data_IF_207198716937
#
_entry.id   IF_207198716937
#
_cell.length_a   1.000
_cell.length_b   1.000
_cell.length_c   1.000
_cell.angle_alpha   90.00
_cell.angle_beta   90.00
_cell.angle_gamma   90.00
#
_symmetry.space_group_name_H-M   'P 1'
#
loop_
_entity.id
_entity.type
_entity.pdbx_description
1 polymer ?
#
# COMPACT_ATOMS: atom_id res chain seq x y z
N UNK A 1 8.78 -36.97 8.65
CA UNK A 1 8.28 -36.27 8.14
C UNK A 1 8.54 -34.42 8.10
N UNK A 2 7.68 -33.89 7.75
CA UNK A 2 8.57 -32.37 7.18
C UNK A 2 7.74 -31.61 8.89
N UNK A 3 8.57 -31.01 9.16
CA UNK A 3 8.48 -30.47 10.62
C UNK A 3 8.04 -29.07 10.34
N UNK A 4 8.10 -28.07 8.99
CA UNK A 4 7.70 -27.22 8.65
C UNK A 4 6.14 -27.46 7.65
N UNK A 5 5.64 -25.96 8.27
CA UNK A 5 4.11 -26.46 7.68
C UNK A 5 4.10 -25.84 5.93
N UNK A 6 3.46 -26.06 5.35
CA UNK A 6 3.60 -26.16 3.83
C UNK A 6 2.59 -24.77 3.95
N UNK A 7 2.11 -24.06 4.94
CA UNK A 7 1.10 -22.79 4.42
C UNK A 7 2.19 -21.71 4.01
N UNK A 8 1.68 -20.64 3.63
CA UNK A 8 2.39 -19.20 2.89
C UNK A 8 2.18 -18.53 3.38
N UNK A 9 2.85 -17.29 4.26
CA UNK A 9 2.13 -16.08 5.21
C UNK A 9 3.00 -14.80 4.45
N UNK A 10 2.19 -14.16 4.09
CA UNK A 10 2.45 -12.92 3.77
C UNK A 10 3.12 -12.52 2.31
N UNK A 11 3.11 -13.69 2.06
CA UNK A 11 4.19 -13.70 0.56
C UNK A 11 3.10 -13.66 -0.45
N UNK A 12 4.04 -13.61 -1.60
CA UNK A 12 3.45 -13.78 -3.26
C UNK A 12 3.06 -15.46 -3.07
N UNK A 13 2.04 -15.90 -3.80
CA UNK A 13 2.57 -17.69 -3.79
C UNK A 13 2.40 -17.40 -4.91
N UNK A 14 3.91 -18.18 -5.27
CA UNK A 14 4.73 -18.56 -6.78
C UNK A 14 4.42 -20.13 -7.10
N UNK A 15 4.36 -20.95 -6.34
CA UNK A 15 3.75 -22.05 -6.62
C UNK A 15 2.47 -22.32 -6.61
N UNK A 16 1.77 -23.19 -8.72
CA UNK A 16 0.75 -23.32 -8.42
C UNK A 16 0.05 -24.29 -7.94
N UNK A 17 0.30 -25.14 -6.92
CA UNK A 17 -0.18 -25.92 -6.42
C UNK A 17 -0.62 -25.35 -4.92
N UNK A 18 -0.33 -24.22 -4.77
CA UNK A 18 -0.51 -23.68 -3.10
C UNK A 18 -1.67 -21.93 -3.60
N UNK A 19 -1.82 -22.39 -5.20
CA UNK A 19 -2.70 -20.93 -5.64
C UNK A 19 -4.10 -21.66 -5.64
N UNK A 20 -5.04 -21.37 -4.55
CA UNK A 20 -6.37 -22.09 -4.62
C UNK A 20 -7.56 -21.08 -5.29
N UNK A 21 -8.49 -21.73 -5.74
CA UNK A 21 -9.55 -20.87 -6.52
C UNK A 21 -9.11 -19.58 -7.46
N UNK A 22 -9.63 -18.54 -7.72
CA UNK A 22 -9.31 -17.42 -8.64
C UNK A 22 -9.66 -17.60 -10.00
N UNK A 23 -10.52 -19.02 -10.65
CA UNK A 23 -10.73 -19.27 -11.85
C UNK A 23 -11.38 -17.63 -12.36
N UNK A 24 -12.34 -17.31 -11.83
CA UNK A 24 -13.19 -16.42 -12.43
C UNK A 24 -12.40 -15.17 -12.94
N UNK A 25 -11.53 -14.61 -11.68
CA UNK A 25 -10.36 -13.80 -11.85
C UNK A 25 -9.92 -13.61 -12.65
N UNK A 26 -9.22 -15.04 -13.07
CA UNK A 26 -8.05 -15.31 -14.36
C UNK A 26 -8.69 -15.53 -15.31
N UNK A 27 -10.22 -15.61 -15.67
CA UNK A 27 -10.85 -16.10 -16.94
C UNK A 27 -11.20 -14.84 -17.55
N UNK A 28 -11.59 -13.88 -16.35
CA UNK A 28 -12.17 -12.07 -16.46
C UNK A 28 -10.72 -11.61 -17.35
N UNK A 29 -9.93 -11.50 -16.34
CA UNK A 29 -8.24 -10.97 -17.46
C UNK A 29 -7.77 -11.58 -18.46
N UNK A 30 -7.63 -12.70 -18.66
CA UNK A 30 -7.98 -13.37 -20.04
C UNK A 30 -8.82 -13.07 -20.71
N UNK A 31 -9.69 -13.02 -20.95
CA UNK A 31 -10.73 -12.18 -21.69
C UNK A 31 -10.36 -10.83 -22.25
N UNK A 32 -9.84 -9.83 -21.02
CA UNK A 32 -9.69 -8.30 -21.16
C UNK A 32 -7.71 -8.35 -22.16
N UNK A 33 -7.53 -9.14 -21.84
CA UNK A 33 -5.62 -9.27 -22.67
C UNK A 33 -5.92 -9.51 -24.17
N UNK A 34 -7.10 -11.02 -24.37
CA UNK A 34 -7.67 -11.25 -25.70
C UNK A 34 -8.17 -9.99 -26.35
N UNK A 35 -8.67 -9.28 -25.82
CA UNK A 35 -9.43 -7.76 -26.59
C UNK A 35 -8.32 -6.70 -26.17
N UNK A 36 -7.46 -7.37 -26.11
CA UNK A 36 -6.31 -5.65 -25.69
C UNK A 36 -6.78 -4.66 -24.91
N UNK A 37 -7.67 -4.82 -23.60
CA UNK A 37 -8.70 -4.19 -22.53
C UNK A 37 -7.31 -3.98 -21.75
N UNK A 38 -7.33 -2.57 -20.82
CA UNK A 38 -6.85 -3.10 -19.58
C UNK A 38 -7.72 -3.19 -18.06
N UNK A 39 -7.10 -4.06 -17.29
CA UNK A 39 -8.22 -4.23 -15.67
C UNK A 39 -7.07 -3.78 -15.01
N UNK A 40 -7.68 -3.17 -13.97
CA UNK A 40 -7.72 -2.74 -12.18
C UNK A 40 -8.09 -3.87 -11.21
N UNK A 41 -6.56 -4.47 -10.90
CA UNK A 41 -7.24 -5.92 -9.59
C UNK A 41 -7.19 -4.74 -8.35
N UNK A 42 -8.46 -4.65 -7.81
CA UNK A 42 -8.11 -3.92 -6.92
C UNK A 42 -9.28 -4.82 -5.32
N UNK A 43 -8.55 -4.59 -4.08
CA UNK A 43 -9.15 -5.73 -3.26
C UNK A 43 -8.02 -5.23 -1.86
N UNK A 44 -8.57 -6.16 -1.05
CA UNK A 44 -7.93 -5.45 0.55
C UNK A 44 -6.47 -6.15 0.33
N UNK A 45 -5.85 -5.17 1.43
CA UNK A 45 -4.12 -6.21 1.67
C UNK A 45 -4.42 -7.59 1.98
N UNK A 46 -3.83 -8.16 1.34
CA UNK A 46 -3.34 -9.74 1.47
C UNK A 46 -4.67 -10.58 1.03
N UNK A 47 -5.15 -9.74 0.37
CA UNK A 47 -6.21 -10.44 -0.16
C UNK A 47 -5.88 -11.80 -1.83
N UNK A 48 -4.44 -11.48 -2.02
CA UNK A 48 -3.89 -12.30 -3.02
C UNK A 48 -4.14 -11.73 -4.54
N UNK A 49 -3.76 -9.95 -3.94
CA UNK A 49 -3.76 -9.79 -5.76
C UNK A 49 -2.07 -9.97 -6.75
N UNK A 50 -1.32 -9.46 -5.72
CA UNK A 50 -0.11 -10.35 -6.21
C UNK A 50 0.28 -11.47 -6.70
N UNK A 51 -0.06 -12.26 -5.96
CA UNK A 51 -0.54 -13.79 -6.75
C UNK A 51 -1.28 -14.21 -7.76
N UNK A 52 -2.42 -13.06 -7.57
CA UNK A 52 -2.91 -13.21 -9.31
C UNK A 52 -2.34 -12.68 -10.51
N UNK A 53 -1.67 -11.78 -9.75
CA UNK A 53 -1.08 -10.82 -11.17
C UNK A 53 0.26 -11.91 -11.42
N UNK A 54 1.16 -12.65 -10.55
CA UNK A 54 1.97 -13.39 -10.86
C UNK A 54 1.75 -14.63 -11.44
N UNK A 55 0.59 -15.42 -10.98
CA UNK A 55 0.01 -17.03 -11.33
C UNK A 55 -0.98 -16.46 -13.63
N UNK A 56 -1.43 -14.63 -13.24
CA UNK A 56 -1.50 -14.40 -14.48
C UNK A 56 -0.27 -14.42 -15.89
N UNK A 57 0.87 -14.21 -14.89
CA UNK A 57 1.88 -13.40 -15.73
C UNK A 57 2.83 -15.19 -16.69
N UNK A 58 2.49 -15.94 -15.42
CA UNK A 58 3.44 -16.79 -15.06
C UNK A 58 3.03 -18.63 -15.54
N UNK A 59 1.81 -18.75 -15.37
CA UNK A 59 1.31 -19.80 -15.11
C UNK A 59 -0.51 -20.05 -15.83
N UNK A 60 -0.65 -18.69 -16.25
CA UNK A 60 -2.31 -18.83 -17.24
C UNK A 60 -1.72 -19.09 -18.43
N UNK A 61 -2.80 -19.97 -18.82
CA UNK A 61 -2.63 -20.61 -20.22
C UNK A 61 -3.28 -19.04 -20.93
N UNK A 62 -2.54 -18.25 -21.72
CA UNK A 62 -2.70 -17.38 -22.59
C UNK A 62 -2.59 -17.74 -23.83
N UNK A 63 -3.01 -16.93 -24.86
CA UNK A 63 -2.81 -17.28 -25.83
C UNK A 63 -1.39 -17.27 -26.95
N UNK A 64 -0.66 -17.54 -27.58
CA UNK A 64 0.48 -17.59 -27.86
C UNK A 64 0.90 -16.04 -28.38
N UNK A 65 0.59 -15.56 -28.74
CA UNK A 65 1.23 -13.95 -29.41
C UNK A 65 0.89 -13.24 -28.05
N UNK A 66 0.39 -13.40 -27.35
CA UNK A 66 0.25 -12.63 -25.77
C UNK A 66 2.07 -12.48 -25.63
N UNK A 67 2.58 -10.95 -25.57
CA UNK A 67 4.06 -10.97 -24.72
C UNK A 67 3.76 -10.21 -23.33
N UNK A 68 3.80 -10.84 -22.46
CA UNK A 68 2.90 -10.48 -20.91
C UNK A 68 4.76 -10.07 -20.35
N UNK A 69 4.71 -9.07 -19.69
CA UNK A 69 5.82 -8.33 -18.50
C UNK A 69 5.04 -8.23 -17.26
N UNK A 70 5.32 -9.04 -16.50
CA UNK A 70 5.57 -9.12 -15.13
C UNK A 70 6.36 -8.02 -14.19
N UNK A 71 5.72 -7.07 -13.87
CA UNK A 71 6.37 -5.69 -12.76
C UNK A 71 6.15 -5.64 -11.30
N UNK A 72 7.47 -5.84 -10.64
CA UNK A 72 6.77 -5.70 -8.56
C UNK A 72 7.55 -4.35 -8.32
N UNK A 73 6.66 -3.17 -8.75
CA UNK A 73 7.21 -1.54 -7.90
C UNK A 73 7.51 -1.63 -6.79
N UNK A 74 7.64 -2.06 -6.27
CA UNK A 74 7.87 -2.37 -4.39
C UNK A 74 9.80 -2.68 -5.33
N UNK A 75 10.41 -2.81 -5.85
CA UNK A 75 11.46 -3.07 -6.49
C UNK A 75 11.79 -1.53 -6.96
N UNK A 76 12.56 -1.18 -6.15
CA UNK A 76 13.62 0.33 -6.62
C UNK A 76 13.70 0.62 -7.57
N UNK A 77 14.31 -0.02 -8.44
CA UNK A 77 15.13 -0.49 -9.93
C UNK A 77 13.64 0.20 -10.61
N UNK A 78 12.91 0.47 -10.48
CA UNK A 78 11.61 1.06 -11.63
C UNK A 78 11.08 2.23 -10.71
N UNK A 79 11.65 2.86 -9.73
CA UNK A 79 11.11 4.28 -9.87
C UNK A 79 12.04 4.89 -10.36
N UNK A 80 12.83 4.90 -11.65
CA UNK A 80 13.06 5.79 -12.66
C UNK A 80 12.12 5.47 -14.03
N UNK A 81 11.61 6.40 -14.79
CA UNK A 81 11.41 6.07 -15.88
C UNK A 81 12.15 5.42 -16.91
N UNK A 82 13.97 5.43 -16.78
CA UNK A 82 14.20 4.88 -17.90
C UNK A 82 14.39 3.31 -17.19
N UNK A 83 14.54 3.22 -16.25
CA UNK A 83 14.87 1.40 -15.69
C UNK A 83 13.29 0.96 -15.95
N UNK A 84 12.22 1.35 -15.53
CA UNK A 84 10.38 0.89 -15.71
C UNK A 84 10.61 0.95 -17.51
N UNK A 85 10.62 1.42 -18.13
CA UNK A 85 10.15 1.15 -20.01
C UNK A 85 11.23 0.33 -19.80
N UNK A 86 12.21 0.15 -19.90
CA UNK A 86 13.78 -0.69 -20.20
C UNK A 86 13.47 -2.29 -19.48
N UNK A 87 12.74 -1.92 -18.84
CA UNK A 87 11.95 -3.33 -17.55
C UNK A 87 10.97 -3.77 -18.34
N UNK A 88 10.06 -3.29 -18.69
CA UNK A 88 8.91 -3.77 -19.44
C UNK A 88 9.28 -4.21 -20.73
N UNK A 89 9.91 -3.88 -21.43
CA UNK A 89 10.71 -4.15 -22.69
C UNK A 89 11.39 -5.31 -22.62
N UNK A 90 12.47 -5.96 -21.60
CA UNK A 90 13.12 -7.14 -21.44
C UNK A 90 11.97 -7.93 -20.92
N UNK A 91 10.60 -7.63 -20.24
CA UNK A 91 9.97 -8.71 -19.79
C UNK A 91 9.01 -8.71 -21.16
N UNK A 92 8.74 -8.26 -21.98
CA UNK A 92 7.81 -8.69 -23.18
C UNK A 92 8.78 -9.12 -24.29
N UNK A 93 10.06 -8.76 -24.46
CA UNK A 93 11.31 -9.87 -25.42
C UNK A 93 11.64 -11.03 -24.76
N UNK A 94 11.68 -11.25 -23.20
CA UNK A 94 11.51 -12.24 -22.46
C UNK A 94 10.45 -13.82 -23.14
N UNK A 95 9.19 -13.02 -23.03
CA UNK A 95 7.88 -13.60 -23.16
C UNK A 95 7.61 -13.61 -24.88
N UNK A 96 8.25 -13.36 -25.86
CA UNK A 96 8.35 -13.41 -27.09
C UNK A 96 9.79 -14.07 -27.44
N UNK A 97 10.29 -14.89 -26.42
CA UNK A 97 11.23 -15.86 -27.05
C UNK A 97 12.72 -14.87 -26.83
N UNK A 98 13.09 -13.41 -26.55
CA UNK A 98 14.38 -12.92 -26.85
C UNK A 98 14.19 -12.56 -28.28
N UNK A 99 13.03 -12.23 -29.16
CA UNK A 99 13.26 -11.93 -30.56
C UNK A 99 13.39 -10.45 -30.80
N UNK A 100 13.50 -9.71 -29.99
CA UNK A 100 13.41 -7.91 -30.65
C UNK A 100 14.78 -7.73 -29.73
N UNK A 101 15.39 -7.95 -28.65
CA UNK A 101 16.62 -7.42 -28.15
C UNK A 101 16.75 -6.21 -28.12
N UNK A 102 15.87 -5.41 -27.23
CA UNK A 102 15.45 -4.21 -26.84
C UNK A 102 16.75 -4.09 -26.17
N UNK A 103 17.34 -2.85 -26.90
CA UNK A 103 18.24 -1.47 -26.10
C UNK A 103 17.69 -1.10 -24.92
N UNK A 104 18.31 -0.78 -24.31
CA UNK A 104 17.71 0.66 -22.96
C UNK A 104 16.95 1.80 -23.49
N UNK A 105 15.84 1.86 -22.88
CA UNK A 105 15.14 2.71 -23.71
C UNK A 105 15.13 3.93 -22.30
N UNK A 106 15.09 5.13 -22.89
CA UNK A 106 15.26 6.59 -21.78
C UNK A 106 13.94 7.45 -21.61
N UNK A 107 13.56 7.18 -22.89
CA UNK A 107 11.88 8.37 -22.61
C UNK A 107 10.95 7.31 -23.38
N UNK A 108 9.71 7.95 -23.67
CA UNK A 108 8.63 7.45 -24.02
C UNK A 108 8.56 7.18 -25.53
N UNK A 109 8.83 8.13 -26.47
CA UNK A 109 8.85 7.79 -27.46
C UNK A 109 9.35 6.43 -28.20
N UNK A 110 10.78 6.18 -27.35
CA UNK A 110 11.30 4.88 -28.54
C UNK A 110 10.52 3.62 -27.79
N UNK A 111 9.99 3.92 -26.27
CA UNK A 111 9.33 3.27 -25.99
C UNK A 111 7.90 2.59 -26.78
N UNK A 112 7.45 3.83 -27.38
CA UNK A 112 6.19 3.50 -28.14
C UNK A 112 6.72 2.97 -29.32
N UNK A 113 7.84 3.14 -29.81
CA UNK A 113 8.08 2.81 -31.57
C UNK A 113 8.17 1.24 -31.04
N UNK A 114 8.86 1.02 -29.59
CA UNK A 114 9.05 -0.56 -29.47
C UNK A 114 8.05 -1.52 -28.95
N UNK A 115 6.96 -1.05 -28.67
CA UNK A 115 5.43 -1.32 -28.68
C UNK A 115 4.63 -1.54 -29.54
N UNK A 116 4.89 -0.63 -30.89
CA UNK A 116 4.15 -0.26 -31.71
C UNK A 116 4.78 -1.79 -32.87
N UNK A 117 6.47 -1.86 -32.90
CA UNK A 117 6.79 -3.20 -33.45
C UNK A 117 6.35 -4.30 -33.06
N UNK A 118 6.62 -4.40 -31.64
CA UNK A 118 5.64 -5.95 -31.21
C UNK A 118 4.40 -5.71 -31.83
N UNK A 119 3.25 -5.12 -31.50
CA UNK A 119 2.07 -4.95 -32.23
C UNK A 119 1.92 -5.20 -33.72
N UNK A 120 2.72 -4.73 -34.64
CA UNK A 120 3.10 -5.11 -35.89
C UNK A 120 3.55 -6.38 -36.40
N UNK A 121 3.84 -6.98 -35.18
CA UNK A 121 4.67 -8.14 -35.40
C UNK A 121 3.78 -9.29 -34.69
N UNK A 122 2.19 -8.47 -34.83
CA UNK A 122 1.31 -9.87 -34.53
C UNK A 122 1.16 -10.25 -33.06
N UNK A 123 1.84 -9.69 -32.37
CA UNK A 123 2.01 -9.69 -30.83
C UNK A 123 1.20 -8.74 -29.96
N UNK A 124 0.20 -9.15 -28.44
CA UNK A 124 -0.10 -8.60 -27.98
C UNK A 124 0.54 -8.18 -26.14
N UNK A 125 1.15 -7.06 -26.51
CA UNK A 125 1.95 -6.58 -25.62
C UNK A 125 1.33 -6.00 -24.16
N UNK A 126 1.03 -6.67 -22.99
CA UNK A 126 0.17 -6.85 -21.79
C UNK A 126 1.67 -6.71 -20.41
N UNK A 127 1.36 -5.47 -19.61
CA UNK A 127 2.41 -5.10 -18.79
C UNK A 127 1.16 -5.58 -17.40
N UNK A 128 1.79 -6.49 -16.75
CA UNK A 128 1.33 -6.64 -15.44
C UNK A 128 1.96 -5.78 -14.10
N UNK A 129 1.60 -4.56 -13.73
CA UNK A 129 1.92 -3.82 -12.93
C UNK A 129 2.16 -4.36 -11.53
N UNK A 130 2.31 -4.59 -10.61
CA UNK A 130 1.89 -5.12 -8.63
C UNK A 130 2.62 -4.08 -7.83
N UNK A 131 1.61 -3.17 -7.07
CA UNK A 131 1.91 -2.28 -5.88
C UNK A 131 1.98 -1.38 -7.16
N UNK A 132 1.03 -0.87 -7.90
CA UNK A 132 1.03 0.53 -8.86
C UNK A 132 1.12 1.64 -7.95
N UNK A 133 0.65 2.03 -6.72
CA UNK A 133 0.68 3.01 -6.01
C UNK A 133 2.11 3.71 -5.90
N UNK A 134 3.07 2.88 -6.16
CA UNK A 134 4.38 2.79 -6.03
C UNK A 134 4.97 4.06 -6.93
N UNK A 135 4.55 3.71 -8.06
CA UNK A 135 4.64 4.70 -9.13
C UNK A 135 4.04 6.89 -8.68
N UNK A 136 2.95 6.71 -7.89
CA UNK A 136 2.39 7.61 -6.75
C UNK A 136 2.93 8.30 -5.86
N UNK A 137 4.21 7.90 -5.54
CA UNK A 137 5.16 7.93 -4.66
C UNK A 137 6.32 9.04 -4.91
N UNK A 138 6.12 8.94 -6.09
CA UNK A 138 7.02 9.71 -7.02
C UNK A 138 7.00 10.72 -8.40
N UNK A 139 5.79 11.81 -7.74
CA UNK A 139 5.13 12.57 -9.19
C UNK A 139 5.84 13.55 -9.60
N UNK A 140 7.56 13.34 -8.87
CA UNK A 140 8.29 14.12 -9.79
C UNK A 140 8.91 13.46 -10.97
N UNK A 141 8.77 12.04 -10.83
CA UNK A 141 9.18 11.25 -11.53
C UNK A 141 8.21 10.95 -13.39
N UNK A 142 7.11 10.10 -12.09
CA UNK A 142 5.98 9.52 -13.12
C UNK A 142 5.07 10.89 -13.08
N UNK A 143 5.40 12.08 -13.74
CA UNK A 143 4.20 12.84 -13.88
C UNK A 143 2.88 12.83 -15.06
N UNK A 144 2.23 13.50 -15.26
CA UNK A 144 0.79 13.55 -16.09
C UNK A 144 1.06 13.23 -17.22
N UNK A 145 2.48 13.67 -18.04
CA UNK A 145 2.86 13.68 -19.38
C UNK A 145 3.09 12.01 -19.68
N UNK A 146 3.99 11.59 -18.68
CA UNK A 146 3.72 9.92 -18.76
C UNK A 146 2.76 8.97 -18.70
N UNK A 147 1.83 9.32 -17.83
CA UNK A 147 0.62 8.31 -18.00
C UNK A 147 0.05 9.16 -19.43
N UNK A 148 -0.19 10.38 -20.12
CA UNK A 148 -0.66 10.35 -21.40
C UNK A 148 -0.19 9.59 -22.40
N UNK A 149 1.26 9.37 -22.26
CA UNK A 149 2.06 8.77 -23.23
C UNK A 149 0.98 7.15 -23.24
N UNK A 150 1.52 6.24 -21.92
CA UNK A 150 0.93 4.91 -21.62
C UNK A 150 -0.79 4.77 -21.79
N UNK A 151 -1.28 6.09 -21.43
CA UNK A 151 -3.25 5.77 -21.81
C UNK A 151 -3.01 6.11 -23.40
N UNK A 152 -2.31 6.50 -23.87
CA UNK A 152 -2.38 6.52 -25.79
C UNK A 152 -2.50 5.19 -26.16
N UNK A 153 -1.15 4.66 -25.61
CA UNK A 153 -1.16 2.85 -26.02
C UNK A 153 -2.22 2.64 -25.70
N UNK A 154 -2.67 2.52 -24.51
CA UNK A 154 -3.86 1.57 -24.16
C UNK A 154 -5.29 1.87 -24.61
N UNK A 155 -5.45 2.94 -25.20
CA UNK A 155 -6.73 3.64 -25.78
C UNK A 155 -6.95 3.32 -27.22
N UNK A 156 -5.71 3.11 -27.53
CA UNK A 156 -5.35 2.70 -29.09
C UNK A 156 -5.73 0.91 -29.25
N UNK A 157 -5.68 0.15 -28.17
CA UNK A 157 -5.02 -0.98 -27.92
C UNK A 157 -3.85 -1.80 -27.87
N UNK A 158 -2.60 -1.09 -28.38
CA UNK A 158 -1.13 -1.03 -28.74
C UNK A 158 -0.51 -1.76 -27.51
N UNK A 159 -1.19 -1.49 -26.33
CA UNK A 159 -0.67 -1.97 -25.06
C UNK A 159 -1.95 -2.27 -24.47
N UNK A 160 -2.12 -3.24 -23.19
CA UNK A 160 -2.76 -3.71 -22.40
C UNK A 160 -2.33 -3.67 -20.97
N UNK A 161 -2.98 -3.16 -19.57
CA UNK A 161 -2.37 -3.11 -18.87
C UNK A 161 -3.41 -4.52 -17.56
N UNK A 162 -2.60 -4.82 -16.80
CA UNK A 162 -3.50 -5.48 -15.99
C UNK A 162 -2.57 -4.92 -14.25
N UNK A 163 -3.35 -3.87 -13.56
CA UNK A 163 -2.56 -3.58 -12.45
C UNK A 163 -3.17 -4.22 -10.89
N UNK A 164 -2.32 -4.32 -9.86
CA UNK A 164 -2.80 -4.28 -8.63
C UNK A 164 -2.35 -3.08 -7.73
N UNK A 165 -3.66 -3.15 -7.23
CA UNK A 165 -3.74 -1.57 -6.19
C UNK A 165 -4.25 -1.94 -5.19
N UNK A 166 -4.37 -1.14 -3.65
CA UNK A 166 -5.14 -1.63 -2.73
C UNK A 166 -6.37 -0.56 -2.81
N UNK A 167 -6.14 0.65 -3.46
CA UNK A 167 -7.31 1.96 -3.78
C UNK A 167 -7.54 1.46 -4.87
N UNK A 168 -8.80 1.98 -5.33
CA UNK A 168 -9.10 2.11 -7.03
C UNK A 168 -8.27 2.72 -7.42
N UNK A 169 -8.55 2.32 -8.38
CA UNK A 169 -7.42 3.01 -9.87
C UNK A 169 -7.39 4.60 -9.89
N UNK A 170 -8.81 5.31 -9.75
CA UNK A 170 -8.80 6.37 -9.79
C UNK A 170 -8.97 7.19 -8.66
N UNK A 171 -8.88 6.39 -7.34
CA UNK A 171 -7.78 6.74 -6.75
C UNK A 171 -6.19 6.90 -6.20
N UNK A 172 -5.81 5.59 -6.72
CA UNK A 172 -4.24 5.78 -6.60
C UNK A 172 -3.28 6.97 -8.12
N UNK A 173 -4.13 7.21 -9.05
CA UNK A 173 -3.86 7.79 -9.97
C UNK A 173 -4.73 9.42 -10.01
N UNK A 174 -4.66 10.29 -8.42
CA UNK A 174 -5.34 11.56 -8.71
C UNK A 174 -4.22 12.61 -8.60
N UNK A 175 -4.04 13.47 -9.82
CA UNK A 175 -3.17 14.60 -10.09
C UNK A 175 -4.38 15.53 -9.77
N UNK A 176 -4.06 16.66 -8.51
CA UNK A 176 -4.78 17.90 -8.65
C UNK A 176 -5.81 18.02 -7.73
N UNK A 177 -6.52 16.37 -7.34
CA UNK A 177 -7.93 16.54 -6.95
C UNK A 177 -9.12 15.42 -8.04
N UNK A 178 -7.79 15.55 -9.05
CA UNK A 178 -8.83 15.01 -10.59
C UNK A 178 -8.37 13.80 -11.04
N UNK A 179 -9.46 12.87 -11.09
CA UNK A 179 -9.15 11.59 -11.74
C UNK A 179 -8.84 11.83 -13.02
N UNK A 180 -7.00 11.04 -13.00
CA UNK A 180 -6.59 10.99 -14.12
C UNK A 180 -6.84 10.19 -15.44
N UNK A 181 -7.16 10.55 -16.18
CA UNK A 181 -7.25 10.48 -17.71
C UNK A 181 -6.75 9.03 -17.72
N UNK A 182 -5.87 8.49 -17.46
CA UNK A 182 -5.21 7.47 -17.42
C UNK A 182 -5.85 6.18 -16.65
N UNK A 183 -6.70 6.56 -15.60
CA UNK A 183 -7.84 5.72 -15.04
C UNK A 183 -8.54 4.93 -15.70
N UNK A 184 -9.13 6.05 -16.87
CA UNK A 184 -10.25 5.91 -17.54
C UNK A 184 -10.32 4.94 -18.86
N UNK A 185 -8.90 4.33 -19.11
CA UNK A 185 -8.57 3.14 -20.01
C UNK A 185 -8.85 1.49 -19.01
N UNK A 186 -9.30 2.16 -17.55
CA UNK A 186 -9.25 0.64 -16.95
C UNK A 186 -10.55 0.21 -16.53
N UNK A 187 -10.82 -1.23 -16.94
CA UNK A 187 -12.02 -1.75 -15.69
C UNK A 187 -11.75 -2.24 -14.54
N UNK A 188 -12.42 -2.03 -13.71
CA UNK A 188 -11.97 -2.70 -12.62
C UNK A 188 -12.63 -4.30 -12.71
N UNK A 189 -11.68 -4.41 -11.52
CA UNK A 189 -11.71 -6.62 -11.31
C UNK A 189 -11.49 -6.49 -9.46
N UNK A 190 -12.91 -6.27 -8.86
CA UNK A 190 -12.75 -6.79 -7.41
C UNK A 190 -12.93 -8.05 -7.20
N UNK A 191 -11.48 -8.23 -6.26
CA UNK A 191 -10.98 -9.39 -5.70
C UNK A 191 -11.57 -9.54 -4.29
N UNK A 192 -12.66 -10.25 -4.36
CA UNK A 192 -12.93 -10.37 -2.84
C UNK A 192 -12.21 -12.31 -1.97
N UNK A 193 -13.18 -12.83 -1.30
CA UNK A 193 -12.85 -13.80 -0.52
C UNK A 193 -12.34 -14.65 -1.87
N UNK A 194 -11.76 -16.34 -1.46
CA UNK A 194 -11.90 -17.27 -2.32
C UNK A 194 -13.32 -18.03 -2.35
N UNK A 195 -13.87 -18.49 -3.59
CA UNK A 195 -14.61 -19.50 -3.27
C UNK A 195 -14.79 -20.55 -2.48
N UNK A 196 -16.36 -21.51 -1.64
CA UNK A 196 -16.39 -22.22 -0.48
C UNK A 196 -15.46 -23.07 -0.83
N UNK A 197 -15.32 -23.86 -2.20
CA UNK A 197 -14.73 -25.48 -2.36
C UNK A 197 -13.25 -24.73 -2.16
N UNK A 198 -12.58 -23.80 -3.37
CA UNK A 198 -11.43 -23.52 -2.87
C UNK A 198 -10.70 -23.25 -1.59
N UNK A 199 -11.43 -22.77 -0.36
CA UNK A 199 -11.58 -22.21 0.74
C UNK A 199 -11.19 -23.73 1.59
N UNK A 200 -11.59 -24.60 1.46
CA UNK A 200 -12.07 -25.79 2.15
C UNK A 200 -10.63 -26.46 0.91
N UNK A 201 -10.14 -26.66 0.35
CA UNK A 201 -9.35 -27.53 -0.65
C UNK A 201 -7.68 -26.50 0.07
N UNK A 202 -7.49 -24.87 0.70
CA UNK A 202 -6.92 -24.75 0.83
C UNK A 202 -6.42 -24.86 2.22
N UNK A 203 -7.36 -25.64 2.99
CA UNK A 203 -7.35 -25.82 4.44
C UNK A 203 -6.75 -27.90 4.68
N UNK A 204 -6.92 -28.11 3.56
CA UNK A 204 -6.66 -29.78 3.01
C UNK A 204 -5.72 -30.36 2.57
N UNK A 205 -5.71 -29.75 1.25
CA UNK A 205 -4.53 -30.16 -0.10
C UNK A 205 -3.64 -30.09 1.09
N UNK A 206 -2.96 -29.45 0.83
CA UNK A 206 -1.11 -29.65 1.53
C UNK A 206 -1.18 -30.66 2.45
N UNK A 207 -2.46 -31.24 3.54
CA UNK A 207 -2.27 -32.41 4.36
C UNK A 207 -2.02 -33.80 3.83
N UNK A 208 -3.40 -33.61 2.41
CA UNK A 208 -2.96 -34.66 1.45
C UNK A 208 -1.81 -35.05 1.08
N UNK A 209 -1.28 -33.84 -0.10
CA UNK A 209 0.18 -33.91 -0.01
C UNK A 209 0.94 -34.02 0.07
N UNK A 210 1.30 -33.76 1.33
CA UNK A 210 2.21 -34.10 2.40
C UNK A 210 1.87 -35.54 3.42
N UNK A 211 0.88 -36.28 2.81
CA UNK A 211 0.74 -37.52 3.30
C UNK A 211 0.43 -37.76 4.87
N UNK A 212 -0.42 -36.74 5.31
CA UNK A 212 -0.63 -36.24 6.91
C UNK A 212 -2.34 -36.58 6.82
N UNK A 213 -3.05 -36.66 8.35
CA UNK A 213 -4.35 -36.80 8.22
C UNK A 213 -5.00 -35.83 7.88
N UNK A 214 -6.01 -35.49 7.05
CA UNK A 214 -6.76 -33.65 6.89
C UNK A 214 -7.17 -34.28 8.12
N UNK A 215 -7.26 -32.80 8.71
CA UNK A 215 -8.22 -32.23 9.44
C UNK A 215 -9.61 -32.32 9.93
N UNK A 216 -10.28 -32.23 11.09
CA UNK A 216 -11.66 -32.95 10.61
C UNK A 216 -12.49 -32.17 10.66
N UNK A 217 -13.18 -32.76 9.85
CA UNK A 217 -14.40 -31.57 9.41
C UNK A 217 -14.65 -30.04 10.23
N UNK A 218 -15.12 -30.64 11.52
CA UNK A 218 -15.70 -29.47 12.44
C UNK A 218 -14.18 -28.49 12.94
N UNK A 219 -12.98 -28.44 12.31
CA UNK A 219 -12.16 -27.43 12.34
C UNK A 219 -12.13 -27.08 11.38
N UNK A 220 -11.96 -27.18 10.12
CA UNK A 220 -12.37 -26.80 8.96
C UNK A 220 -13.29 -25.51 9.06
N UNK A 221 -14.63 -25.83 9.18
CA UNK A 221 -15.56 -25.53 9.45
C UNK A 221 -15.37 -24.05 10.34
N UNK A 222 -14.90 -24.26 11.42
CA UNK A 222 -14.36 -23.55 12.93
C UNK A 222 -13.85 -22.17 12.40
N UNK A 223 -12.03 -22.84 11.17
CA UNK A 223 -11.26 -21.80 10.84
C UNK A 223 -12.45 -20.99 9.76
N UNK A 224 -13.26 -21.25 8.74
CA UNK A 224 -13.83 -21.21 7.93
C UNK A 224 -14.60 -19.87 8.53
N UNK A 225 -15.42 -20.37 9.65
CA UNK A 225 -16.61 -19.63 10.28
C UNK A 225 -15.92 -18.19 10.94
N UNK A 226 -14.49 -18.80 11.39
CA UNK A 226 -13.91 -17.54 12.10
C UNK A 226 -13.21 -16.48 11.23
N UNK A 227 -12.71 -16.85 10.30
CA UNK A 227 -11.52 -15.84 9.21
C UNK A 227 -12.28 -15.66 7.90
N UNK A 228 -13.29 -16.01 7.92
CA UNK A 228 -14.19 -15.70 6.31
C UNK A 228 -13.26 -16.76 5.39
N UNK A 229 -13.56 -16.21 4.29
CA UNK A 229 -12.92 -16.99 2.82
C UNK A 229 -11.86 -16.15 2.17
N UNK A 230 -11.01 -15.38 3.19
CA UNK A 230 -10.01 -14.70 2.91
C UNK A 230 -8.68 -14.84 2.42
N UNK A 231 -8.41 -15.14 1.89
CA UNK A 231 -6.94 -16.08 0.98
C UNK A 231 -5.94 -16.22 2.44
N UNK A 232 -5.33 -15.14 2.75
CA UNK A 232 -4.05 -15.09 3.80
C UNK A 232 -4.73 -15.37 4.87
N UNK A 233 -5.88 -15.05 6.06
CA UNK A 233 -6.35 -15.26 7.18
C UNK A 233 -6.77 -17.32 6.76
N UNK A 234 -7.18 -17.49 5.77
CA UNK A 234 -6.89 -18.88 5.90
C UNK A 234 -5.88 -19.54 5.43
N UNK A 235 -4.68 -18.72 5.16
CA UNK A 235 -3.35 -19.73 5.60
C UNK A 235 -2.93 -19.43 7.14
N UNK A 236 -2.98 -18.55 7.48
CA UNK A 236 -2.88 -18.53 9.11
C UNK A 236 -3.71 -19.79 9.61
N UNK A 237 -4.96 -19.81 9.36
CA UNK A 237 -5.64 -20.71 9.81
C UNK A 237 -5.53 -22.72 9.44
N UNK A 238 -4.72 -22.46 8.47
CA UNK A 238 -3.83 -23.86 7.47
C UNK A 238 -2.83 -24.34 8.61
N UNK A 239 -1.95 -22.81 8.92
CA UNK A 239 -0.79 -23.14 9.88
C UNK A 239 -1.06 -23.61 11.03
N UNK A 240 -2.09 -22.88 11.65
CA UNK A 240 -2.78 -23.30 13.01
C UNK A 240 -3.20 -24.99 13.20
N UNK A 241 -4.07 -25.12 12.16
CA UNK A 241 -4.77 -26.59 11.99
C UNK A 241 -2.82 -27.74 11.93
N UNK A 242 -2.19 -27.15 11.09
CA UNK A 242 -0.98 -27.70 10.92
C UNK A 242 -0.18 -28.05 11.64
N UNK A 243 -0.15 -27.56 13.12
CA UNK A 243 0.60 -27.60 14.34
C UNK A 243 -0.12 -28.08 15.59
N UNK A 244 -1.85 -27.90 15.16
CA UNK A 244 -2.42 -28.18 16.31
C UNK A 244 -2.64 -29.60 16.60
N UNK A 245 -2.80 -30.48 17.88
CA UNK A 245 -2.60 -31.46 17.51
C UNK A 245 -4.70 -32.01 17.94
N UNK A 246 -5.42 -31.10 17.89
CA UNK A 246 -7.22 -31.00 17.34
C UNK A 246 -7.64 -31.26 18.66
N UNK A 247 -7.50 -31.77 19.70
CA UNK A 247 -7.98 -31.99 20.93
C UNK A 247 -8.96 -31.01 21.83
N UNK A 248 -8.92 -29.89 21.54
CA UNK A 248 -9.57 -28.75 21.91
C UNK A 248 -9.51 -27.71 21.25
N UNK A 249 -11.27 -27.78 20.78
CA UNK A 249 -11.67 -26.54 20.66
C UNK A 249 -11.59 -25.22 20.78
N UNK A 250 -11.59 -25.03 21.89
CA UNK A 250 -11.97 -23.69 22.53
C UNK A 250 -10.09 -23.46 22.79
N UNK A 251 -8.98 -23.71 22.94
CA UNK A 251 -8.02 -23.57 22.79
C UNK A 251 -7.43 -23.40 21.41
N UNK A 252 -7.71 -24.17 20.41
CA UNK A 252 -7.64 -23.75 18.84
C UNK A 252 -8.35 -22.69 18.34
N UNK A 253 -9.59 -22.19 18.48
CA UNK A 253 -10.62 -20.80 18.59
C UNK A 253 -8.92 -19.73 19.18
N UNK A 254 -9.05 -19.60 20.13
CA UNK A 254 -8.30 -18.80 20.89
C UNK A 254 -6.70 -18.76 20.14
N UNK A 255 -5.84 -19.55 19.80
CA UNK A 255 -4.59 -20.07 19.00
C UNK A 255 -5.09 -19.17 17.55
N UNK A 256 -6.16 -19.02 16.77
CA UNK A 256 -6.52 -18.81 15.88
C UNK A 256 -6.95 -17.04 15.87
N UNK A 257 -7.19 -16.69 17.27
CA UNK A 257 -7.63 -15.35 17.05
C UNK A 257 -6.45 -14.23 17.46
N UNK A 258 -5.23 -15.06 18.65
CA UNK A 258 -3.98 -14.83 18.62
C UNK A 258 -3.00 -14.61 17.46
N UNK A 259 -2.84 -15.61 16.57
CA UNK A 259 -2.40 -15.87 15.49
C UNK A 259 -2.54 -14.62 14.44
N UNK A 260 -3.99 -14.59 14.42
CA UNK A 260 -4.93 -13.23 13.41
C UNK A 260 -4.92 -12.14 14.43
N UNK A 261 -4.20 -11.74 15.64
CA UNK A 261 -4.72 -10.46 15.97
C UNK A 261 -3.73 -9.25 15.40
N UNK A 262 -2.23 -9.11 15.09
CA UNK A 262 -1.62 -8.21 14.26
C UNK A 262 -2.00 -8.02 12.60
N UNK A 263 -2.28 -9.40 12.00
CA UNK A 263 -2.80 -8.86 10.71
C UNK A 263 -3.93 -8.26 10.60
N UNK A 264 -5.46 -8.37 11.85
CA UNK A 264 -6.69 -7.86 11.48
C UNK A 264 -6.40 -6.37 12.40
N UNK A 265 -5.84 -6.36 13.16
CA UNK A 265 -5.19 -4.46 13.74
C UNK A 265 -4.63 -4.01 12.28
N UNK A 266 -3.75 -4.66 11.64
CA UNK A 266 -3.07 -3.97 10.84
C UNK A 266 -4.57 -3.20 9.46
N UNK A 267 -5.33 -4.81 9.13
CA UNK A 267 -6.34 -4.87 8.47
C UNK A 267 -7.46 -3.18 8.71
N UNK A 268 -7.56 -3.12 9.91
CA UNK A 268 -8.58 -2.17 10.62
C UNK A 268 -7.77 -0.68 10.66
N UNK A 269 -6.29 -0.72 11.00
CA UNK A 269 -5.59 0.56 11.17
C UNK A 269 -5.49 1.22 9.60
N UNK A 270 -5.56 0.55 8.50
CA UNK A 270 -5.64 0.77 6.97
C UNK A 270 -7.31 1.98 6.39
N UNK A 271 -7.90 1.43 7.31
CA UNK A 271 -8.99 1.69 7.30
C UNK A 271 -9.25 3.59 7.28
N UNK A 272 -10.56 4.01 6.69
CA UNK A 272 -10.51 5.25 7.20
C UNK A 272 -11.71 5.42 8.32
N UNK A 273 -11.55 6.75 9.03
CA UNK A 273 -12.65 7.03 9.74
C UNK A 273 -13.78 6.89 9.72
N UNK A 274 -14.46 7.03 8.19
CA UNK A 274 -15.92 6.67 7.88
C UNK A 274 -15.97 4.98 7.71
N UNK A 275 -15.05 3.89 6.73
CA UNK A 275 -15.11 2.84 6.69
C UNK A 275 -14.89 2.09 8.32
N UNK A 276 -13.89 2.69 8.94
CA UNK A 276 -14.16 2.00 10.32
C UNK A 276 -15.73 2.21 10.78
N UNK A 277 -16.34 3.49 10.60
CA UNK A 277 -17.40 3.54 11.41
C UNK A 277 -18.71 2.80 10.70
N UNK A 278 -18.74 2.41 9.20
CA UNK A 278 -19.68 1.83 8.69
C UNK A 278 -19.32 0.11 9.12
N UNK A 279 -18.05 -0.36 8.94
CA UNK A 279 -17.53 -1.55 9.58
C UNK A 279 -18.00 -2.20 11.20
N UNK A 280 -18.07 -0.67 11.64
CA UNK A 280 -18.90 -1.24 13.20
C UNK A 280 -20.29 -1.01 12.86
N UNK A 281 -20.68 -0.43 12.37
CA UNK A 281 -22.66 -0.32 11.81
C UNK A 281 -22.69 -1.88 11.68
N UNK A 282 -21.99 -2.47 10.22
CA UNK A 282 -22.22 -3.87 9.94
C UNK A 282 -21.67 -4.89 10.92
N UNK A 283 -21.41 -4.90 11.95
CA UNK A 283 -21.24 -5.54 13.09
C UNK A 283 -21.59 -5.58 14.05
N UNK A 284 -22.08 -4.44 14.50
CA UNK A 284 -23.16 -4.56 15.67
C UNK A 284 -24.75 -4.82 15.28
N UNK A 285 -24.93 -4.82 13.87
CA UNK A 285 -26.10 -4.95 12.97
C UNK A 285 -27.19 -3.50 13.42
N UNK A 286 -26.54 -2.32 13.66
CA UNK A 286 -26.85 -1.03 13.57
C UNK A 286 -26.85 -0.20 12.64
N UNK A 287 -27.80 -0.72 11.55
CA UNK A 287 -27.68 0.05 10.40
C UNK A 287 -28.29 -0.98 9.39
N UNK A 288 -29.44 -1.35 9.04
CA UNK A 288 -29.96 -1.72 7.93
C UNK A 288 -30.14 -0.39 7.37
N UNK A 289 -29.35 0.39 6.41
CA UNK A 289 -29.66 1.79 6.03
C UNK A 289 -30.11 1.34 4.73
N UNK A 290 -31.80 2.01 4.96
CA UNK A 290 -32.10 2.32 3.81
C UNK A 290 -31.40 2.76 2.25
N UNK A 291 -30.22 3.90 2.45
CA UNK A 291 -29.31 4.25 1.78
C UNK A 291 -27.84 4.04 2.26
N UNK A 292 -27.51 3.05 0.87
CA UNK A 292 -25.94 2.34 0.95
C UNK A 292 -24.99 3.32 1.14
N UNK A 293 -24.45 4.02 2.51
CA UNK A 293 -23.54 5.28 1.85
C UNK A 293 -22.22 4.73 1.19
N UNK A 294 -21.37 5.72 0.86
CA UNK A 294 -20.36 5.61 -0.03
C UNK A 294 -19.09 4.80 0.58
N UNK A 295 -19.45 4.88 1.82
CA UNK A 295 -18.05 3.89 2.63
C UNK A 295 -18.60 2.22 2.63
N UNK A 296 -20.01 1.84 2.71
CA UNK A 296 -20.21 0.92 2.77
C UNK A 296 -20.36 -0.06 1.58
N UNK A 297 -20.53 0.61 0.18
CA UNK A 297 -20.07 0.29 -0.39
C UNK A 297 -18.72 0.08 -0.66
N UNK A 298 -17.94 0.97 -0.77
CA UNK A 298 -16.49 0.77 -0.62
C UNK A 298 -15.55 -0.42 0.45
N UNK A 299 -16.38 -1.04 1.50
CA UNK A 299 -16.42 -2.34 1.99
C UNK A 299 -16.87 -3.16 1.06
N UNK A 300 -17.38 -3.38 0.36
CA UNK A 300 -17.71 -4.42 -0.30
C UNK A 300 -16.83 -4.71 -1.56
N UNK A 301 -16.30 -3.32 -2.27
CA UNK A 301 -15.74 -3.37 -3.20
C UNK A 301 -13.85 -3.75 -2.72
N UNK A 302 -13.94 -3.24 -1.70
CA UNK A 302 -12.73 -4.20 -1.37
C UNK A 302 -12.35 -5.21 -0.84
N UNK A 303 -13.37 -6.23 -0.88
CA UNK A 303 -14.26 -7.46 -0.33
C UNK A 303 -13.91 -7.14 1.49
N UNK A 304 -13.77 -6.42 2.08
CA UNK A 304 -14.16 -6.49 3.52
C UNK A 304 -15.43 -7.05 3.89
N UNK A 305 -16.14 -6.78 3.56
CA UNK A 305 -17.61 -6.93 3.53
C UNK A 305 -18.05 -7.65 2.29
N UNK A 306 -18.94 -9.02 2.28
CA UNK A 306 -19.96 -9.58 1.43
C UNK A 306 -21.14 -9.93 1.53
N UNK A 307 -21.69 -10.20 0.70
CA UNK A 307 -23.25 -10.99 0.89
C UNK A 307 -23.41 -12.61 0.69
N UNK A 308 -24.68 -12.48 1.94
CA UNK A 308 -24.98 -13.86 2.28
C UNK A 308 -25.57 -14.06 1.38
N UNK A 309 -25.82 -15.22 1.21
CA UNK A 309 -27.16 -15.86 0.59
C UNK A 309 -28.42 -15.46 0.59
N UNK A 310 -28.72 -14.68 1.07
CA UNK A 310 -30.09 -13.86 1.42
C UNK A 310 -29.74 -12.50 1.29
N UNK A 311 -28.61 -12.50 0.52
CA UNK A 311 -28.10 -10.57 -0.47
C UNK A 311 -27.83 -9.58 1.15
N UNK A 312 -27.67 -10.26 2.30
CA UNK A 312 -27.55 -9.58 3.59
C UNK A 312 -26.31 -9.02 3.79
N UNK A 313 -25.56 -8.20 3.66
CA UNK A 313 -24.16 -7.75 3.85
C UNK A 313 -23.96 -8.12 5.42
N UNK A 314 -23.00 -8.78 5.63
CA UNK A 314 -21.45 -8.57 6.74
C UNK A 314 -20.48 -8.73 6.04
N UNK A 315 -19.29 -8.27 7.61
CA UNK A 315 -18.16 -8.33 7.30
C UNK A 315 -17.73 -9.76 6.91
N UNK A 316 -16.82 -9.89 6.10
CA UNK A 316 -16.12 -11.16 5.67
C UNK A 316 -15.31 -12.28 6.65
N UNK A 317 -15.40 -11.96 8.04
CA UNK A 317 -15.02 -12.56 9.13
C UNK A 317 -15.79 -12.30 10.34
N UNK A 318 -16.38 -13.39 10.97
CA UNK A 318 -17.13 -13.29 12.20
C UNK A 318 -15.97 -12.92 13.33
N UNK A 319 -14.79 -13.56 13.52
CA UNK A 319 -13.69 -13.29 14.31
C UNK A 319 -13.49 -11.56 14.65
N UNK A 320 -13.54 -11.16 13.41
CA UNK A 320 -13.32 -9.66 13.08
C UNK A 320 -14.65 -9.00 13.71
N UNK A 321 -16.03 -9.32 13.04
CA UNK A 321 -17.15 -8.79 13.62
C UNK A 321 -17.22 -9.08 15.30
N UNK A 322 -17.23 -10.09 15.67
CA UNK A 322 -17.12 -10.18 17.26
C UNK A 322 -15.90 -9.22 18.15
N UNK A 323 -14.46 -8.98 17.50
CA UNK A 323 -13.69 -8.17 18.03
C UNK A 323 -14.24 -6.49 18.18
N UNK A 324 -15.18 -6.51 16.52
CA UNK A 324 -15.47 -4.95 17.08
C UNK A 324 -16.72 -4.48 17.95
N UNK A 325 -17.57 -6.14 18.29
CA UNK A 325 -18.66 -5.73 18.50
C UNK A 325 -17.87 -5.45 20.38
N UNK A 326 -17.15 -6.66 20.68
CA UNK A 326 -16.03 -6.44 21.77
C UNK A 326 -15.50 -5.01 22.31
N UNK A 327 -15.10 -4.49 21.12
CA UNK A 327 -14.15 -3.11 21.35
C UNK A 327 -12.75 -3.45 21.24
N UNK A 328 -12.20 -4.67 20.95
CA UNK A 328 -10.97 -4.88 21.07
C UNK A 328 -9.74 -3.52 20.20
N UNK A 329 -10.44 -3.07 19.31
CA UNK A 329 -9.28 -1.96 18.29
C UNK A 329 -10.12 -0.92 19.09
N UNK A 330 -10.40 -0.25 20.52
CA UNK A 330 -10.73 0.80 21.29
C UNK A 330 -9.52 1.18 21.67
N UNK A 331 -8.20 0.52 22.14
CA UNK A 331 -7.01 0.82 22.40
C UNK A 331 -6.09 1.51 21.13
N UNK A 332 -6.20 1.28 20.04
CA UNK A 332 -5.77 1.57 19.01
C UNK A 332 -6.62 3.05 18.63
N UNK A 333 -7.15 3.51 19.13
CA UNK A 333 -7.70 4.50 18.83
C UNK A 333 -7.43 6.18 19.42
N UNK A 334 -5.62 6.25 19.06
CA UNK A 334 -5.15 7.31 19.30
C UNK A 334 -4.60 7.76 17.93
N UNK A 335 -5.95 8.66 17.40
CA UNK A 335 -5.67 8.97 16.06
C UNK A 335 -4.12 9.56 15.30
N UNK A 336 -3.21 8.62 14.83
CA UNK A 336 -2.16 9.40 14.80
C UNK A 336 -2.46 9.82 13.04
N UNK A 337 -2.28 11.12 13.03
CA UNK A 337 -2.84 11.38 11.51
C UNK A 337 -1.70 11.15 10.50
N UNK A 338 -2.18 10.55 9.41
CA UNK A 338 -1.29 10.51 8.39
C UNK A 338 -1.54 11.28 7.83
N UNK A 339 -0.38 12.58 7.14
CA UNK A 339 -0.33 13.89 6.99
C UNK A 339 -0.10 15.16 7.82
N UNK A 340 0.62 15.83 7.75
CA UNK A 340 0.52 17.24 8.80
C UNK A 340 -0.74 18.22 7.93
N UNK A 341 -1.31 18.35 8.61
CA UNK A 341 -2.15 19.01 8.91
C UNK A 341 -2.64 20.09 10.48
N UNK A 342 -2.09 20.45 11.03
CA UNK A 342 -2.95 21.62 12.21
C UNK A 342 -3.99 21.94 11.76
N UNK A 343 -4.90 21.95 11.53
CA UNK A 343 -6.32 23.24 11.72
C UNK A 343 -6.90 23.18 13.09
N UNK A 344 -6.80 24.50 13.80
CA UNK A 344 -7.79 25.32 14.94
C UNK A 344 -9.35 24.36 14.88
N UNK A 345 -9.85 23.98 16.47
CA UNK A 345 -11.21 24.05 16.49
C UNK A 345 -11.86 25.52 16.48
N UNK A 346 -12.38 25.97 16.24
CA UNK A 346 -13.38 26.84 16.63
C UNK A 346 -14.24 26.45 17.30
N UNK A 347 -14.49 27.33 18.79
CA UNK A 347 -16.22 27.14 19.69
C UNK A 347 -16.34 28.49 19.41
N UNK A 348 -17.77 28.49 19.09
CA UNK A 348 -18.29 30.16 19.01
C UNK A 348 -19.66 29.66 20.14
N UNK A 349 -19.80 31.30 20.44
CA UNK A 349 -21.24 31.41 20.77
C UNK A 349 -20.83 32.44 22.57
N UNK A 350 -21.02 33.63 22.94
CA UNK A 350 -21.79 34.72 22.48
C UNK A 350 -20.61 36.08 23.57
N UNK A 351 -21.31 36.81 23.27
CA UNK A 351 -20.28 38.53 22.99
C UNK A 351 -20.32 39.20 24.19
N UNK A 352 -19.41 40.21 24.21
CA UNK A 352 -19.64 41.48 24.73
C UNK A 352 -17.93 41.99 24.62
N UNK A 353 -18.39 43.09 23.83
CA UNK A 353 -17.73 44.35 24.37
C UNK A 353 -16.09 44.59 24.81
N UNK A 354 -14.97 44.95 24.07
CA UNK A 354 -14.29 46.48 24.67
C UNK A 354 -13.41 46.38 25.29
N UNK A 355 -11.90 45.93 25.39
CA UNK A 355 -10.84 46.60 25.01
C UNK A 355 -9.61 46.48 25.76
N UNK A 356 -8.22 46.87 25.42
CA UNK A 356 -7.16 45.72 25.13
C UNK A 356 -6.15 46.00 26.20
N UNK A 357 -5.75 44.25 26.70
CA UNK A 357 -4.06 44.48 27.27
C UNK A 357 -3.29 43.25 27.23
N UNK A 358 -2.35 42.68 26.91
CA UNK A 358 -1.14 41.61 27.09
C UNK A 358 -1.29 40.44 26.12
N UNK A 359 -0.29 41.21 24.98
CA UNK A 359 0.20 40.35 24.29
C UNK A 359 1.90 39.09 25.12
N UNK A 360 1.76 37.98 24.87
CA UNK A 360 3.09 36.89 24.25
C UNK A 360 4.36 37.14 25.15
N UNK A 361 4.36 36.14 25.87
CA UNK A 361 5.93 35.55 26.20
C UNK A 361 5.46 34.20 25.82
N UNK A 362 7.14 33.51 24.98
CA UNK A 362 6.77 32.21 24.89
C UNK A 362 8.02 32.15 23.42
N UNK A 363 9.23 32.75 23.40
CA UNK A 363 10.09 32.26 22.08
C UNK A 363 11.25 32.82 22.36
N UNK A 364 11.98 32.27 23.00
CA UNK A 364 13.38 32.03 22.92
C UNK A 364 14.52 30.75 22.51
N UNK A 365 14.07 29.91 23.38
CA UNK A 365 14.54 28.33 23.65
C UNK A 365 14.74 28.23 22.58
N UNK A 366 13.79 27.84 21.32
CA UNK A 366 14.14 26.82 20.23
C UNK A 366 14.92 27.44 19.31
N UNK A 367 14.72 28.94 19.32
CA UNK A 367 16.09 29.10 18.12
C UNK A 367 17.26 28.93 18.63
N UNK A 368 17.70 28.68 19.94
CA UNK A 368 19.11 28.73 20.72
C UNK A 368 19.09 27.28 20.19
N UNK A 369 18.28 26.08 20.39
CA UNK A 369 18.46 24.68 19.68
C UNK A 369 19.10 24.59 18.89
N UNK A 370 18.32 25.23 17.84
CA UNK A 370 18.21 25.30 16.40
C UNK A 370 19.50 25.44 15.75
N UNK A 371 19.96 26.95 16.24
CA UNK A 371 21.72 27.48 15.58
C UNK A 371 22.49 26.19 16.37
N UNK A 372 22.28 25.51 17.57
CA UNK A 372 23.20 24.71 18.05
C UNK A 372 23.45 23.49 17.04
N UNK A 373 22.73 23.16 16.87
CA UNK A 373 22.59 21.91 16.05
C UNK A 373 23.03 21.88 15.16
N UNK A 374 23.07 23.16 13.82
CA UNK A 374 23.40 23.39 12.87
C UNK A 374 25.19 23.52 13.21
N UNK A 375 25.37 24.38 14.06
CA UNK A 375 27.50 24.64 14.36
C UNK A 375 27.37 23.18 14.60
N UNK A 376 27.23 22.41 15.10
CA UNK A 376 27.55 21.21 15.54
C UNK A 376 27.90 20.22 13.98
N UNK A 377 26.78 20.17 13.23
CA UNK A 377 26.54 19.62 12.14
C UNK A 377 27.97 20.49 10.89
N UNK A 378 28.22 21.39 11.01
CA UNK A 378 28.76 22.35 10.25
C UNK A 378 30.41 21.90 10.88
N UNK A 379 30.71 21.57 11.89
CA UNK A 379 31.77 21.25 12.54
C UNK A 379 32.20 20.02 12.12
N UNK A 380 31.46 18.80 12.00
CA UNK A 380 31.55 17.36 11.80
C UNK A 380 31.59 17.34 10.26
N UNK A 381 30.89 18.15 8.91
CA UNK A 381 31.17 18.02 7.39
C UNK A 381 32.41 18.80 7.45
N UNK A 382 32.93 19.79 8.31
CA UNK A 382 34.62 20.03 8.35
C UNK A 382 35.12 19.45 8.90
N UNK A 383 35.15 18.71 9.40
CA UNK A 383 36.58 17.75 9.34
C UNK A 383 36.75 16.54 8.88
N UNK A 384 35.68 16.14 7.43
CA UNK A 384 36.18 15.39 6.87
C UNK A 384 36.68 16.06 5.48
N UNK A 385 36.38 17.17 5.06
CA UNK A 385 36.36 17.80 3.97
C UNK A 385 38.03 18.32 3.89
N UNK A 386 38.82 18.08 3.16
CA UNK A 386 40.05 18.31 2.28
C UNK A 386 40.59 19.94 2.71
N UNK A 387 41.35 20.23 3.23
CA UNK A 387 41.97 21.72 3.56
C UNK A 387 41.63 22.77 2.56
N UNK A 388 41.39 22.21 1.59
CA UNK A 388 41.37 23.52 0.70
C UNK A 388 40.11 23.86 0.85
N UNK A 389 38.61 22.92 1.09
CA UNK A 389 37.40 22.94 0.39
C UNK A 389 37.08 23.75 2.07
N UNK A 390 37.76 23.25 3.46
CA UNK A 390 37.41 23.48 4.13
C UNK A 390 36.99 25.24 4.98
N UNK A 391 37.64 25.73 4.02
CA UNK A 391 37.69 27.47 4.27
C UNK A 391 36.99 28.33 3.75
N UNK A 392 36.53 27.75 2.62
CA UNK A 392 35.47 28.59 2.01
C UNK A 392 34.08 27.79 2.48
N UNK A 393 33.94 26.88 2.71
CA UNK A 393 32.70 26.31 3.64
C UNK A 393 32.38 26.97 5.22
N UNK A 394 33.48 27.54 6.02
CA UNK A 394 33.91 28.09 7.29
C UNK A 394 33.40 29.26 6.79
N UNK A 395 33.43 30.42 5.64
CA UNK A 395 33.68 31.21 5.28
C UNK A 395 31.80 31.46 5.01
N UNK A 396 31.05 30.40 4.14
CA UNK A 396 29.60 30.00 4.20
C UNK A 396 28.55 30.06 5.07
N UNK A 397 29.27 29.31 5.98
CA UNK A 397 28.83 29.11 7.61
C UNK A 397 29.08 30.91 8.04
N UNK A 398 29.88 31.68 8.22
CA UNK A 398 29.91 33.02 8.64
C UNK A 398 28.93 33.83 8.25
N UNK A 399 28.72 34.03 7.22
CA UNK A 399 27.89 34.98 6.28
C UNK A 399 26.54 34.69 6.51
N UNK A 400 26.12 33.33 6.60
CA UNK A 400 24.77 32.71 7.24
C UNK A 400 24.59 33.13 8.26
N UNK A 401 25.80 33.13 9.47
CA UNK A 401 25.04 33.08 10.68
C UNK A 401 24.79 34.81 11.18
N UNK A 402 25.72 35.80 10.25
CA UNK A 402 25.69 36.93 9.76
C UNK A 402 24.22 37.74 9.51
N UNK A 403 24.00 37.17 8.22
CA UNK A 403 22.98 37.40 7.76
C UNK A 403 21.74 36.69 8.32
N UNK A 404 21.67 35.76 9.21
CA UNK A 404 20.61 35.69 10.71
C UNK A 404 20.36 36.49 11.35
N UNK A 405 21.63 37.06 11.82
CA UNK A 405 22.08 38.13 12.86
C UNK A 405 21.04 39.73 12.66
N UNK A 406 21.48 39.58 11.04
CA UNK A 406 20.76 40.86 10.28
C UNK A 406 19.46 40.82 10.50
N UNK A 407 18.67 39.60 10.09
CA UNK A 407 17.26 39.36 10.19
C UNK A 407 16.86 39.38 11.32
N UNK A 408 16.93 39.00 12.54
CA UNK A 408 17.01 38.90 13.90
C UNK A 408 16.55 40.50 14.67
N UNK A 409 16.64 41.23 14.25
CA UNK A 409 16.83 42.80 14.72
C UNK A 409 17.29 42.95 15.83
N UNK A 410 17.81 44.19 16.18
CA UNK A 410 18.86 44.82 17.18
C UNK A 410 18.56 43.90 18.91
N UNK A 411 17.01 44.47 18.92
CA UNK A 411 16.77 43.45 20.47
C UNK A 411 16.85 42.47 20.84
N UNK A 412 17.01 41.45 19.51
CA UNK A 412 16.68 39.88 19.58
C UNK A 412 18.35 39.07 19.73
N UNK A 413 18.88 40.25 19.36
CA UNK A 413 20.81 40.15 19.27
C UNK A 413 21.06 40.56 20.36
N UNK A 414 21.20 41.44 21.38
CA UNK A 414 21.22 41.90 22.30
C UNK A 414 21.04 40.63 23.53
N UNK A 415 19.74 40.02 23.32
CA UNK A 415 18.84 39.44 24.54
C UNK A 415 19.43 37.62 24.41
N UNK A 416 20.20 37.77 23.02
CA UNK A 416 20.92 36.44 23.04
C UNK A 416 22.28 36.41 23.24
N UNK A 417 23.01 37.44 23.40
CA UNK A 417 24.38 37.59 23.78
C UNK A 417 24.48 37.93 25.01
N UNK A 418 23.46 38.18 26.12
CA UNK A 418 23.37 38.31 27.52
C UNK A 418 22.87 36.75 27.69
N UNK A 419 22.01 35.45 27.03
CA UNK A 419 21.79 34.47 27.60
C UNK A 419 23.30 33.76 27.20
N UNK A 420 23.99 33.79 25.96
CA UNK A 420 25.29 33.06 25.88
C UNK A 420 26.02 33.41 27.26
N UNK A 421 26.64 34.82 27.57
CA UNK A 421 27.87 35.16 28.10
C UNK A 421 27.14 34.57 30.19
N UNK A 422 25.83 34.30 30.00
CA UNK A 422 25.18 33.32 31.24
C UNK A 422 25.57 32.54 31.37
N UNK A 423 25.50 31.72 30.27
CA UNK A 423 25.65 29.83 29.68
C UNK A 423 27.15 29.74 29.78
N UNK A 424 28.10 31.01 29.50
CA UNK A 424 29.54 30.82 29.69
C UNK A 424 29.93 31.20 31.40
N UNK A 425 29.46 31.56 31.98
CA UNK A 425 29.62 32.25 33.41
C UNK A 425 29.46 30.68 34.09
N UNK A 426 28.36 29.73 33.77
CA UNK A 426 28.43 28.80 34.60
C UNK A 426 28.93 27.88 33.78
N UNK A 427 29.55 27.71 32.67
CA UNK A 427 30.44 26.61 33.31
C UNK A 427 31.80 26.96 33.60
N UNK A 428 32.28 28.05 33.66
CA UNK A 428 33.89 28.79 34.11
C UNK A 428 33.91 28.61 35.64
N UNK A 429 32.17 28.38 36.19
CA UNK A 429 32.65 28.58 37.70
C UNK A 429 31.85 27.06 38.34
N UNK A 430 32.47 26.21 37.94
CA UNK A 430 32.59 24.66 38.52
C UNK A 430 33.76 23.72 38.12
#
# INVERSE_FOLDING_TARGET
MTTNSPYILGTTIQNPAMFFGRTRALATLRAAIEKGSSKAVVGLRRIGKSSLLYHLAHHAALPDNVAIAYLDLLDARYHTIPNLLTGILQGIDRATGGRYHFEPVTEMGDFTAAVERVKQDGYQPVICLDELERLMTHPETFDRSFFEGWRSLGSMGKLAFVTASRVSINDVVRHNGETSPFANIFTELQLAGIDNPAARALLTDPFRAAGRNVPAPAYVDQTLHLMGRHPYFLQIGGDELWHSDAVNRDLFRQNLADASKNPMMQLWDDLSATEQTAALRLATGKGAVTHWEEAEHHLLTIGLAEKDEDGKVRLFSNLLTDWLKKGVFRQSADPRPLSGRRKKKEGKSVPLSFHPSDKQETRPVYAVLVLLAIAIISLFIVLWLPLQKAALFLTIVVILILALFVLMGKATVAQFLTGIDKVLRGWFDK
#
